data_IF_831850562922
#
_entry.id   IF_831850562922
#
_cell.length_a   1.000
_cell.length_b   1.000
_cell.length_c   1.000
_cell.angle_alpha   90.00
_cell.angle_beta   90.00
_cell.angle_gamma   90.00
#
_symmetry.space_group_name_H-M   'P 1'
#
loop_
_entity.id
_entity.type
_entity.pdbx_description
1 polymer ?
#
# COMPACT_ATOMS: atom_id res chain seq x y z
N UNK A 1 22.30 23.96 6.53
CA UNK A 1 20.77 24.17 5.77
C UNK A 1 20.65 24.46 7.33
N UNK A 2 19.40 24.85 8.02
CA UNK A 2 19.45 25.50 10.06
C UNK A 2 17.68 25.18 10.00
N UNK A 3 18.14 23.53 11.06
CA UNK A 3 16.83 23.69 12.11
C UNK A 3 16.64 24.28 13.51
N UNK A 4 15.82 25.06 13.77
CA UNK A 4 16.32 25.21 15.37
C UNK A 4 14.76 24.35 16.12
N UNK A 5 15.07 24.41 17.24
CA UNK A 5 13.99 24.01 18.09
C UNK A 5 14.22 24.14 19.74
N UNK A 6 12.76 24.76 19.82
CA UNK A 6 12.79 25.67 21.24
C UNK A 6 11.91 24.90 21.93
N UNK A 7 11.74 25.08 23.52
CA UNK A 7 10.53 25.07 24.61
C UNK A 7 11.01 26.11 25.89
N UNK A 8 9.96 26.01 26.12
CA UNK A 8 9.23 26.81 27.19
C UNK A 8 9.24 26.17 28.54
N UNK A 9 8.92 25.16 28.48
CA UNK A 9 8.61 24.18 29.63
C UNK A 9 9.80 24.26 30.61
N UNK A 10 9.05 24.29 31.63
CA UNK A 10 10.16 24.51 33.16
C UNK A 10 10.76 23.69 33.60
N UNK A 11 12.01 23.47 34.44
CA UNK A 11 12.92 24.32 33.37
C UNK A 11 13.07 23.93 32.35
N UNK A 12 13.67 24.90 31.19
CA UNK A 12 13.39 24.82 29.65
C UNK A 12 14.77 24.05 29.68
N UNK A 13 15.72 24.34 30.34
CA UNK A 13 16.96 23.45 30.29
C UNK A 13 17.27 22.05 30.01
N UNK A 14 15.62 21.73 30.68
CA UNK A 14 15.59 19.97 30.50
C UNK A 14 15.56 19.78 29.40
N UNK A 15 15.42 20.50 27.93
CA UNK A 15 15.68 20.16 26.16
C UNK A 15 16.96 19.27 25.71
N UNK A 16 17.82 19.82 26.74
CA UNK A 16 18.93 18.94 26.89
C UNK A 16 18.94 17.38 27.36
N UNK A 17 18.37 17.26 28.20
CA UNK A 17 18.48 15.85 28.45
C UNK A 17 17.16 14.85 27.71
N UNK A 18 15.99 15.75 27.08
CA UNK A 18 15.49 14.86 26.16
C UNK A 18 16.13 14.45 24.75
N UNK A 19 16.93 15.79 24.15
CA UNK A 19 17.31 15.34 23.44
C UNK A 19 19.25 14.69 23.31
N UNK A 20 19.44 14.14 24.81
CA UNK A 20 20.80 13.58 25.00
C UNK A 20 22.02 14.45 24.25
N UNK A 21 21.89 15.80 24.43
CA UNK A 21 22.67 17.19 24.04
C UNK A 21 23.08 18.16 25.12
N UNK A 22 24.10 18.01 25.82
CA UNK A 22 24.73 19.15 26.72
C UNK A 22 24.67 20.59 26.36
N UNK A 23 24.27 21.36 26.45
CA UNK A 23 23.61 23.22 25.94
C UNK A 23 24.98 23.69 26.09
N UNK A 24 26.28 23.12 26.52
CA UNK A 24 27.60 23.67 27.18
C UNK A 24 28.41 22.85 26.24
N UNK A 25 28.04 22.27 25.35
CA UNK A 25 29.20 21.50 24.20
C UNK A 25 28.66 20.74 23.39
N UNK A 26 29.07 22.16 22.35
CA UNK A 26 28.85 21.42 20.70
C UNK A 26 29.50 20.36 20.30
N UNK A 27 28.37 19.57 19.55
CA UNK A 27 28.92 18.28 19.01
C UNK A 27 28.83 18.18 17.17
N UNK A 28 29.70 18.00 16.39
CA UNK A 28 29.27 17.60 15.02
C UNK A 28 29.93 16.26 15.40
N UNK A 29 28.90 15.78 13.96
CA UNK A 29 28.60 14.15 13.41
C UNK A 29 28.69 14.34 12.00
N UNK A 30 29.62 13.43 11.60
CA UNK A 30 29.46 12.56 10.65
C UNK A 30 28.50 12.21 9.71
N UNK A 31 28.32 12.41 8.54
CA UNK A 31 27.35 11.98 7.43
C UNK A 31 27.81 11.63 5.87
N UNK A 32 26.96 10.84 5.34
CA UNK A 32 27.88 10.42 3.84
C UNK A 32 27.89 11.54 3.44
N UNK A 33 27.14 12.93 3.11
CA UNK A 33 27.23 14.04 2.65
C UNK A 33 27.74 15.09 3.10
N UNK A 34 28.02 14.56 4.14
CA UNK A 34 29.03 16.16 5.14
C UNK A 34 28.89 16.17 6.51
N UNK A 35 28.61 17.43 7.27
CA UNK A 35 28.76 17.25 8.81
C UNK A 35 27.14 17.83 9.19
N UNK A 36 26.79 17.05 10.39
CA UNK A 36 25.80 17.88 11.14
C UNK A 36 26.28 18.57 12.59
N UNK A 37 25.78 19.83 12.80
CA UNK A 37 26.46 20.47 14.06
C UNK A 37 25.60 21.09 15.02
N UNK A 38 25.39 20.49 16.23
CA UNK A 38 24.22 20.82 17.42
C UNK A 38 24.97 21.40 18.40
N UNK A 39 24.23 22.45 18.39
CA UNK A 39 24.53 23.83 19.53
C UNK A 39 23.48 24.29 20.33
N UNK A 40 23.51 24.73 21.72
CA UNK A 40 22.72 25.56 22.20
C UNK A 40 22.79 27.15 21.68
N UNK A 41 22.25 27.55 21.10
CA UNK A 41 22.13 29.48 21.24
C UNK A 41 21.30 30.25 22.02
N UNK A 42 21.01 29.65 22.68
CA UNK A 42 20.01 29.38 24.52
C UNK A 42 19.65 28.21 25.03
N UNK A 43 20.19 28.71 26.36
CA UNK A 43 20.06 27.81 27.57
C UNK A 43 19.87 28.08 28.55
N UNK A 44 18.39 29.05 29.09
CA UNK A 44 18.17 30.05 30.26
C UNK A 44 17.15 28.65 30.78
N UNK A 45 16.52 29.00 32.03
CA UNK A 45 15.48 28.12 32.94
C UNK A 45 13.98 28.35 32.02
N UNK A 46 13.69 29.67 31.34
CA UNK A 46 12.96 30.16 30.74
C UNK A 46 12.67 29.33 29.35
N UNK A 47 13.91 29.41 28.82
CA UNK A 47 13.76 29.28 27.03
C UNK A 47 14.88 28.39 26.84
N UNK A 48 15.18 27.75 25.70
CA UNK A 48 15.98 26.59 25.61
C UNK A 48 15.46 26.42 24.18
N UNK A 49 17.09 27.07 23.66
CA UNK A 49 16.79 26.67 22.05
C UNK A 49 18.06 25.83 21.48
N UNK A 50 17.98 24.55 20.97
CA UNK A 50 18.71 23.86 20.21
C UNK A 50 18.69 23.92 18.72
N UNK A 51 20.15 24.28 17.93
CA UNK A 51 20.11 24.36 16.40
C UNK A 51 20.77 23.09 15.83
N UNK A 52 20.33 22.64 14.85
CA UNK A 52 20.51 21.53 14.10
C UNK A 52 21.27 22.33 13.11
N UNK A 53 22.74 22.17 11.64
CA UNK A 53 23.06 23.02 11.50
C UNK A 53 23.57 22.03 10.47
N UNK A 54 23.15 21.70 9.32
CA UNK A 54 23.58 21.02 8.50
C UNK A 54 24.76 21.43 7.09
N UNK A 55 26.07 21.00 7.35
CA UNK A 55 27.04 21.33 6.70
C UNK A 55 27.35 20.53 5.56
N UNK A 56 26.71 20.80 4.12
CA UNK A 56 26.72 19.75 3.42
C UNK A 56 27.91 19.58 2.17
N UNK A 57 28.54 18.79 1.45
CA UNK A 57 29.44 18.72 1.10
C UNK A 57 28.97 18.64 -0.59
N UNK A 58 28.93 19.66 -1.45
CA UNK A 58 28.22 19.73 -2.70
C UNK A 58 29.06 19.03 -3.91
N UNK A 59 30.50 18.76 -3.42
CA UNK A 59 31.81 17.97 -4.35
C UNK A 59 31.30 16.24 -3.91
N UNK A 60 31.55 15.88 -2.74
CA UNK A 60 31.07 14.76 -2.09
C UNK A 60 30.31 14.19 -2.47
N UNK A 61 28.96 14.72 -2.62
CA UNK A 61 27.36 14.75 -3.30
C UNK A 61 27.73 13.86 -4.65
N UNK A 62 28.83 14.58 -5.48
CA UNK A 62 28.06 13.96 -7.05
C UNK A 62 29.21 12.83 -6.97
N UNK A 63 30.54 13.48 -6.74
CA UNK A 63 31.73 11.99 -6.65
C UNK A 63 31.04 10.44 -6.30
N UNK A 64 29.88 10.38 -4.89
CA UNK A 64 29.87 9.44 -4.29
C UNK A 64 28.36 8.76 -4.89
N UNK A 65 27.73 9.53 -6.38
CA UNK A 65 26.77 9.57 -6.66
C UNK A 65 26.05 8.04 -7.18
N UNK A 66 25.83 7.20 -6.25
CA UNK A 66 25.25 5.49 -6.80
C UNK A 66 23.64 5.57 -6.76
N UNK A 67 23.31 5.96 -8.13
CA UNK A 67 21.67 6.54 -8.47
C UNK A 67 21.59 6.84 -9.52
N UNK A 68 20.14 7.30 -10.03
CA UNK A 68 19.78 7.62 -11.38
C UNK A 68 19.66 9.28 -10.98
N UNK A 69 20.30 10.12 -12.37
CA UNK A 69 20.04 11.15 -12.52
C UNK A 69 18.97 11.98 -12.38
N UNK A 70 18.94 12.72 -11.86
CA UNK A 70 17.75 14.15 -11.47
C UNK A 70 16.90 14.24 -12.79
N UNK A 71 16.28 15.04 -12.81
CA UNK A 71 15.52 15.63 -14.10
C UNK A 71 16.66 16.37 -14.95
N UNK A 72 17.29 17.23 -13.98
CA UNK A 72 18.20 18.06 -14.36
C UNK A 72 19.81 17.81 -15.37
N UNK A 73 20.06 18.48 -15.82
CA UNK A 73 21.21 18.00 -16.87
C UNK A 73 22.87 17.44 -16.04
N UNK A 74 23.67 17.56 -16.86
CA UNK A 74 25.71 17.52 -16.47
C UNK A 74 25.25 18.75 -14.96
N UNK A 75 24.95 19.88 -15.60
CA UNK A 75 25.22 20.84 -14.57
C UNK A 75 24.67 21.51 -13.29
N UNK A 76 23.60 20.77 -13.39
CA UNK A 76 22.69 20.43 -11.90
C UNK A 76 23.02 20.19 -10.95
N UNK A 77 24.07 18.54 -11.33
CA UNK A 77 24.92 17.96 -10.60
C UNK A 77 25.60 18.98 -9.65
N UNK A 78 26.12 20.25 -10.05
CA UNK A 78 27.23 20.81 -9.27
C UNK A 78 26.70 22.16 -8.65
N UNK A 79 25.64 22.38 -9.16
CA UNK A 79 24.92 23.68 -8.64
C UNK A 79 23.56 23.47 -8.64
N UNK A 80 23.19 23.34 -7.27
CA UNK A 80 21.66 22.83 -7.02
C UNK A 80 21.43 24.02 -5.70
N UNK A 81 20.13 23.35 -4.84
CA UNK A 81 19.70 24.16 -3.77
C UNK A 81 20.28 22.67 -2.21
N UNK A 82 20.25 21.57 -2.84
CA UNK A 82 20.36 20.82 -1.40
C UNK A 82 21.55 20.76 -0.41
N UNK A 83 22.40 21.88 -0.64
CA UNK A 83 23.34 22.24 0.78
C UNK A 83 22.96 22.80 1.34
N UNK A 84 21.41 24.06 0.64
CA UNK A 84 20.70 25.18 1.54
C UNK A 84 19.76 24.52 2.41
N UNK A 85 18.91 23.33 1.73
CA UNK A 85 17.21 23.25 1.70
C UNK A 85 17.52 22.42 2.85
N UNK A 86 15.80 22.16 3.62
CA UNK A 86 15.51 21.46 4.36
C UNK A 86 15.04 20.13 3.86
N UNK A 87 16.14 19.00 3.13
CA UNK A 87 15.53 18.14 2.74
C UNK A 87 15.67 16.80 2.83
N UNK A 88 15.22 15.57 2.36
CA UNK A 88 15.92 14.45 2.88
C UNK A 88 17.06 14.19 3.72
N UNK A 89 18.42 15.05 3.09
CA UNK A 89 19.04 15.30 4.26
C UNK A 89 19.01 15.47 5.58
N UNK A 90 17.96 16.49 5.66
CA UNK A 90 17.37 16.46 7.44
C UNK A 90 17.22 15.68 8.40
N UNK A 91 16.69 14.41 7.52
CA UNK A 91 15.65 13.61 8.40
C UNK A 91 16.63 12.23 8.00
N UNK A 92 17.94 12.23 7.45
CA UNK A 92 19.11 11.57 8.03
C UNK A 92 19.80 11.76 9.12
N UNK A 93 20.00 13.63 9.36
CA UNK A 93 20.90 14.08 10.26
C UNK A 93 20.18 14.06 11.54
N UNK A 94 18.70 14.18 11.91
CA UNK A 94 17.68 14.23 12.72
C UNK A 94 17.97 12.52 13.66
N UNK A 95 18.24 11.04 12.36
CA UNK A 95 18.08 10.25 12.67
C UNK A 95 19.43 9.69 13.39
N UNK A 96 20.46 10.48 12.59
CA UNK A 96 21.72 10.49 12.83
C UNK A 96 22.10 11.12 14.88
N UNK A 97 21.44 12.27 14.88
CA UNK A 97 21.80 13.27 16.39
C UNK A 97 20.84 12.84 17.37
N UNK A 98 19.56 12.84 16.88
CA UNK A 98 18.64 12.27 18.18
C UNK A 98 17.56 11.04 17.76
N UNK A 99 18.45 10.12 17.74
CA UNK A 99 18.04 8.94 17.99
C UNK A 99 17.19 8.44 18.77
N UNK A 100 17.54 8.44 20.08
CA UNK A 100 17.27 8.33 21.56
C UNK A 100 16.20 9.70 21.60
N UNK A 101 16.06 10.23 21.40
CA UNK A 101 14.98 11.51 21.58
C UNK A 101 13.89 11.16 20.79
N UNK A 102 14.03 10.35 18.97
CA UNK A 102 12.83 9.85 18.48
C UNK A 102 12.29 8.82 18.90
N UNK A 103 13.12 7.79 19.77
CA UNK A 103 12.52 6.62 20.25
C UNK A 103 11.70 6.88 21.55
N UNK A 104 11.65 8.07 22.03
CA UNK A 104 10.62 9.34 23.26
C UNK A 104 11.61 8.42 24.50
N UNK A 105 13.25 7.72 24.35
CA UNK A 105 13.93 7.97 25.38
C UNK A 105 14.75 8.88 26.09
N UNK A 106 14.33 9.16 27.36
CA UNK A 106 15.62 9.59 27.92
C UNK A 106 15.92 9.47 29.42
N UNK A 107 16.89 9.27 29.68
CA UNK A 107 17.51 8.15 31.20
C UNK A 107 17.37 9.17 31.82
N UNK A 108 17.35 10.41 31.65
CA UNK A 108 17.62 11.47 33.33
C UNK A 108 16.15 11.99 33.21
N UNK A 109 15.31 11.84 32.51
CA UNK A 109 13.93 12.70 32.26
C UNK A 109 12.86 11.66 31.50
N UNK A 110 12.67 10.50 32.12
CA UNK A 110 11.62 9.59 31.47
C UNK A 110 10.44 9.83 31.61
N UNK A 111 10.09 10.84 32.96
CA UNK A 111 8.53 11.38 32.80
C UNK A 111 8.10 12.35 31.50
N UNK A 112 9.34 13.17 31.52
CA UNK A 112 8.88 14.52 30.56
C UNK A 112 9.63 13.49 29.21
N UNK A 113 9.78 12.73 28.81
CA UNK A 113 10.11 12.19 27.59
C UNK A 113 8.37 11.45 27.00
N UNK A 114 7.93 11.51 28.21
CA UNK A 114 6.38 10.83 27.69
C UNK A 114 5.38 11.74 28.08
N UNK A 115 5.86 13.22 28.17
CA UNK A 115 5.06 14.39 28.42
C UNK A 115 5.03 15.56 26.92
N UNK A 116 3.63 15.86 26.98
CA UNK A 116 3.67 16.84 26.05
C UNK A 116 3.91 18.04 26.17
N UNK A 117 4.93 18.99 25.90
CA UNK A 117 5.46 20.11 26.32
C UNK A 117 5.39 21.34 24.81
N UNK A 118 5.53 22.26 25.41
CA UNK A 118 5.59 23.84 24.46
C UNK A 118 6.76 23.92 23.63
N UNK A 119 6.66 23.35 22.28
CA UNK A 119 8.02 23.18 21.57
C UNK A 119 7.63 24.38 20.53
N UNK A 120 8.45 24.92 20.12
CA UNK A 120 8.99 25.33 18.77
C UNK A 120 9.48 25.11 17.30
N UNK A 121 9.40 24.67 16.49
CA UNK A 121 10.38 24.32 15.67
C UNK A 121 10.40 25.23 14.36
N UNK A 122 11.58 25.53 13.70
CA UNK A 122 11.67 26.69 13.02
C UNK A 122 13.10 26.03 11.62
N UNK A 123 12.65 25.75 10.74
CA UNK A 123 13.23 25.86 9.25
C UNK A 123 13.26 26.48 8.41
N UNK A 124 14.82 27.16 8.35
CA UNK A 124 15.25 28.47 7.89
C UNK A 124 14.69 28.16 6.16
N UNK A 125 14.97 27.38 5.35
CA UNK A 125 14.68 27.01 3.93
C UNK A 125 14.11 25.79 4.10
N UNK A 126 12.88 25.68 3.98
CA UNK A 126 11.90 24.51 3.24
C UNK A 126 11.34 24.39 1.79
N UNK A 127 11.78 23.60 0.90
CA UNK A 127 11.52 23.74 -0.47
C UNK A 127 9.66 22.83 -0.04
N UNK A 128 8.89 23.30 -0.97
CA UNK A 128 7.15 23.01 -0.76
C UNK A 128 6.72 22.93 -1.96
N UNK A 129 7.09 22.25 -2.85
CA UNK A 129 6.19 21.96 -3.87
C UNK A 129 4.59 22.04 -4.64
N UNK A 130 4.00 21.77 -3.39
CA UNK A 130 2.55 22.33 -3.22
C UNK A 130 2.12 23.50 -2.41
N UNK A 131 3.02 24.10 -2.44
CA UNK A 131 2.67 25.85 -1.70
C UNK A 131 2.65 25.47 -0.48
N UNK A 132 2.23 26.65 0.15
CA UNK A 132 1.52 27.11 1.90
C UNK A 132 0.32 25.96 1.78
N UNK A 133 -0.57 26.10 1.20
CA UNK A 133 -2.18 25.41 1.85
C UNK A 133 -1.37 23.73 1.58
N UNK A 134 -0.56 23.18 0.84
CA UNK A 134 -0.14 21.85 1.10
C UNK A 134 0.55 21.43 2.41
N UNK A 135 1.44 22.69 3.10
CA UNK A 135 2.09 22.84 4.32
C UNK A 135 1.34 22.62 5.22
N UNK A 136 0.23 23.82 5.73
CA UNK A 136 -0.71 23.36 6.44
C UNK A 136 -1.39 22.26 6.61
N UNK A 137 -2.23 21.65 5.38
CA UNK A 137 -2.61 20.41 5.16
C UNK A 137 -1.34 19.07 5.70
N UNK A 138 -0.31 19.09 5.86
CA UNK A 138 0.09 17.87 6.33
C UNK A 138 0.48 18.63 7.96
N UNK A 139 0.29 19.41 8.21
CA UNK A 139 0.68 19.96 10.09
C UNK A 139 -0.39 20.39 10.85
N UNK A 140 -0.81 21.11 10.27
CA UNK A 140 -2.31 21.64 10.98
C UNK A 140 -2.86 20.15 11.38
N UNK A 141 -3.49 19.55 10.73
CA UNK A 141 -3.84 18.04 11.43
C UNK A 141 -3.23 17.46 12.87
N UNK A 142 -2.30 17.72 12.69
CA UNK A 142 -1.08 16.92 13.84
C UNK A 142 -0.97 18.04 14.99
N UNK A 143 -1.83 18.81 15.32
CA UNK A 143 -1.95 20.12 16.16
C UNK A 143 -0.70 21.13 15.81
N UNK A 144 -0.34 21.49 14.75
CA UNK A 144 0.25 22.31 14.52
C UNK A 144 -0.40 23.80 14.61
N UNK A 145 0.21 24.77 15.00
CA UNK A 145 0.02 26.15 14.66
C UNK A 145 1.08 26.29 13.26
N UNK A 146 1.12 26.53 11.92
CA UNK A 146 1.52 27.13 10.91
C UNK A 146 1.80 28.15 10.48
N UNK A 147 3.34 28.75 10.87
CA UNK A 147 3.51 29.78 10.20
C UNK A 147 4.34 29.82 9.03
N UNK A 148 4.58 30.53 7.73
CA UNK A 148 4.92 30.13 6.73
C UNK A 148 5.25 31.30 5.84
N UNK A 149 6.75 31.61 5.89
CA UNK A 149 6.97 33.58 4.58
C UNK A 149 7.55 32.39 3.87
N UNK A 150 7.21 32.70 2.35
CA UNK A 150 7.78 32.67 0.98
C UNK A 150 8.58 33.28 0.70
N UNK A 151 9.84 32.98 0.37
CA UNK A 151 11.00 33.73 -0.24
C UNK A 151 10.94 33.74 -1.38
N UNK A 152 10.98 35.02 -1.69
CA UNK A 152 11.26 35.98 -3.77
C UNK A 152 12.53 34.59 -4.70
N UNK A 153 12.29 34.32 -5.48
CA UNK A 153 13.48 33.82 -6.36
C UNK A 153 14.59 34.94 -6.17
N UNK A 154 14.19 36.42 -6.63
CA UNK A 154 15.54 37.12 -6.34
C UNK A 154 15.00 38.78 -6.05
N UNK A 155 15.23 39.28 -4.82
CA UNK A 155 15.00 40.39 -4.40
C UNK A 155 14.78 41.14 -5.09
N UNK A 156 15.84 41.37 -6.20
CA UNK A 156 16.41 42.29 -6.70
C UNK A 156 16.00 42.49 -8.43
N UNK A 157 15.59 41.15 -8.48
CA UNK A 157 14.52 40.98 -9.44
C UNK A 157 12.87 40.75 -9.65
N UNK A 158 12.05 41.24 -9.25
CA UNK A 158 11.18 40.80 -8.52
C UNK A 158 10.27 40.48 -9.48
N UNK A 159 10.48 40.26 -11.10
CA UNK A 159 9.55 40.07 -11.91
C UNK A 159 9.49 38.61 -12.18
N UNK A 160 10.52 37.37 -11.96
CA UNK A 160 10.57 36.20 -11.55
C UNK A 160 10.09 35.45 -10.63
N UNK A 161 9.04 36.38 -9.76
CA UNK A 161 8.16 35.99 -8.84
C UNK A 161 8.58 35.40 -7.46
N UNK A 162 7.93 34.41 -7.29
CA UNK A 162 7.89 33.35 -5.85
C UNK A 162 9.09 32.66 -5.93
N UNK A 163 9.36 32.24 -4.98
CA UNK A 163 10.25 30.90 -4.97
C UNK A 163 9.35 29.86 -4.86
N UNK A 164 9.93 28.10 -4.92
CA UNK A 164 9.44 27.52 -3.63
C UNK A 164 9.99 27.13 -2.45
N UNK A 165 10.60 27.86 -1.57
CA UNK A 165 10.95 27.93 -0.60
C UNK A 165 10.34 28.72 0.15
N UNK A 166 10.16 27.97 2.01
CA UNK A 166 9.31 28.84 2.46
C UNK A 166 10.32 29.16 3.96
N UNK A 167 10.64 29.69 5.13
CA UNK A 167 10.80 29.69 6.31
C UNK A 167 9.36 29.42 6.85
N UNK A 168 9.70 28.31 7.56
CA UNK A 168 8.47 27.69 8.30
C UNK A 168 8.65 27.67 9.77
N UNK A 169 7.88 28.08 10.69
CA UNK A 169 7.44 27.76 12.08
C UNK A 169 6.94 26.83 12.09
N UNK A 170 7.06 25.80 13.28
CA UNK A 170 5.74 25.15 13.70
C UNK A 170 5.75 25.06 15.33
N UNK A 171 4.49 25.44 15.51
CA UNK A 171 4.30 25.54 16.84
C UNK A 171 2.94 24.88 17.55
N UNK A 172 3.53 23.95 18.47
CA UNK A 172 2.44 22.96 18.90
C UNK A 172 2.89 22.60 20.49
N UNK A 173 2.02 21.55 21.24
CA UNK A 173 2.36 21.13 22.46
C UNK A 173 1.90 19.66 22.55
N UNK A 174 3.26 18.52 22.32
CA UNK A 174 3.51 17.69 22.35
C UNK A 174 4.89 17.39 22.73
N UNK A 175 5.23 15.62 22.63
CA UNK A 175 6.14 14.89 23.11
C UNK A 175 7.66 15.67 22.13
N UNK A 176 8.38 15.65 22.37
CA UNK A 176 9.33 15.32 21.67
C UNK A 176 9.89 14.67 19.96
N UNK A 177 9.60 12.94 21.20
CA UNK A 177 9.45 12.24 19.90
C UNK A 177 8.68 12.15 18.93
N UNK A 178 7.16 12.90 18.87
CA UNK A 178 6.12 13.52 17.90
C UNK A 178 7.03 14.29 16.93
N UNK A 179 7.20 15.37 17.48
CA UNK A 179 7.59 16.60 17.05
C UNK A 179 8.95 15.95 15.95
N UNK A 180 10.30 15.64 16.21
CA UNK A 180 10.90 15.00 15.42
C UNK A 180 10.18 14.06 14.38
N UNK A 181 9.35 12.35 14.57
CA UNK A 181 9.38 12.01 13.88
C UNK A 181 8.44 12.34 12.64
N UNK A 182 7.21 13.55 13.15
CA UNK A 182 6.76 14.30 11.98
C UNK A 182 7.98 14.61 11.26
N UNK A 183 8.67 15.52 11.62
CA UNK A 183 9.88 16.22 10.75
C UNK A 183 10.56 15.08 9.63
N UNK A 184 11.35 14.31 10.50
CA UNK A 184 11.31 13.01 9.79
C UNK A 184 10.90 12.40 8.45
N UNK A 185 9.50 12.40 8.48
CA UNK A 185 8.58 11.81 7.46
C UNK A 185 8.35 13.07 6.65
N UNK A 186 7.86 14.07 6.87
CA UNK A 186 6.87 15.37 6.14
C UNK A 186 8.16 15.96 5.69
N UNK A 187 8.98 16.69 6.10
CA UNK A 187 10.38 17.18 5.28
C UNK A 187 10.50 16.47 4.14
N UNK A 188 10.72 15.13 3.65
CA UNK A 188 10.77 14.50 2.48
C UNK A 188 9.96 14.66 1.75
N UNK A 189 8.60 14.81 2.00
CA UNK A 189 7.54 14.75 1.25
C UNK A 189 6.61 16.12 1.05
N UNK A 190 7.44 16.95 1.39
CA UNK A 190 7.12 18.68 1.16
C UNK A 190 8.31 18.72 -0.03
N UNK A 191 9.83 17.88 -0.22
CA UNK A 191 10.44 18.15 -1.33
C UNK A 191 10.53 17.52 -2.25
N UNK A 192 9.50 16.58 -2.43
CA UNK A 192 9.01 15.16 -3.34
C UNK A 192 10.34 15.29 -4.13
N UNK A 193 11.18 14.78 -3.41
CA UNK A 193 12.64 14.75 -3.90
C UNK A 193 13.89 14.10 -3.19
N UNK A 194 14.11 12.52 -3.20
CA UNK A 194 15.16 12.01 -2.78
C UNK A 194 16.15 11.27 -3.28
N UNK A 195 17.30 11.71 -2.40
CA UNK A 195 18.49 12.14 -3.35
C UNK A 195 19.33 10.40 -3.27
N UNK A 196 18.56 9.24 -2.81
CA UNK A 196 19.23 7.96 -2.67
C UNK A 196 18.20 7.06 -3.25
N UNK A 197 18.33 5.99 -3.59
CA UNK A 197 17.65 5.13 -4.01
C UNK A 197 16.31 4.43 -2.80
N UNK A 198 15.24 4.21 -3.40
CA UNK A 198 13.99 3.78 -2.53
C UNK A 198 13.51 2.35 -2.44
N UNK A 199 13.53 1.86 -1.75
CA UNK A 199 13.40 1.04 -1.79
C UNK A 199 13.13 -0.27 -0.49
N UNK A 200 12.60 -0.98 0.04
CA UNK A 200 11.79 -2.00 0.81
C UNK A 200 12.33 -1.24 2.41
N UNK A 201 13.11 -1.42 2.54
CA UNK A 201 13.95 -0.49 4.33
C UNK A 201 13.44 1.14 3.82
N UNK A 202 13.04 1.67 2.73
CA UNK A 202 11.96 3.22 3.43
C UNK A 202 10.44 2.62 4.03
N UNK A 203 10.12 1.23 3.18
CA UNK A 203 8.47 1.06 4.46
C UNK A 203 8.89 1.49 5.58
N UNK A 204 10.15 0.02 6.06
CA UNK A 204 9.86 0.06 7.32
C UNK A 204 9.92 1.37 8.33
N UNK A 205 11.06 2.50 7.94
CA UNK A 205 11.31 3.58 8.02
C UNK A 205 10.26 4.27 8.28
N UNK A 206 9.08 3.91 7.11
CA UNK A 206 7.91 5.07 7.16
C UNK A 206 7.07 4.47 8.13
N UNK A 207 6.97 3.72 8.61
CA UNK A 207 6.05 3.15 9.21
C UNK A 207 6.70 3.10 10.80
N UNK A 208 7.91 2.76 10.94
CA UNK A 208 8.54 3.00 12.62
C UNK A 208 7.95 4.49 12.80
N UNK A 209 8.41 5.24 11.98
CA UNK A 209 8.37 6.90 12.24
C UNK A 209 6.70 7.74 12.10
N UNK A 210 6.34 6.58 11.42
CA UNK A 210 4.74 6.87 11.26
C UNK A 210 3.78 6.61 12.37
N UNK A 211 4.66 5.37 13.38
CA UNK A 211 3.21 5.37 13.79
C UNK A 211 2.80 5.54 15.16
N UNK A 212 1.51 5.66 15.17
CA UNK A 212 0.88 6.51 16.20
C UNK A 212 -0.33 7.69 15.83
N UNK A 213 0.41 8.27 14.42
CA UNK A 213 -0.38 9.12 13.88
C UNK A 213 -0.33 9.46 12.32
N UNK A 214 0.73 8.38 11.57
CA UNK A 214 0.25 8.48 10.04
C UNK A 214 -1.13 7.48 9.82
N UNK A 215 -1.62 6.66 10.11
CA UNK A 215 -3.14 6.24 10.37
C UNK A 215 -3.94 6.76 10.33
N UNK A 216 -3.96 8.05 11.03
CA UNK A 216 -5.44 8.83 11.18
C UNK A 216 -4.82 9.79 10.55
N UNK A 217 -3.86 10.43 9.42
CA UNK A 217 -4.27 11.58 8.84
C UNK A 217 -4.44 11.43 7.85
N UNK A 218 -5.21 13.19 7.43
CA UNK A 218 -5.87 13.15 6.56
C UNK A 218 -5.17 12.85 4.66
N UNK A 219 -4.43 13.09 5.22
CA UNK A 219 -3.17 13.12 3.99
C UNK A 219 -2.39 11.57 3.85
N UNK A 220 -2.55 10.88 4.10
CA UNK A 220 -1.96 9.55 4.47
C UNK A 220 -1.22 8.66 3.32
N UNK A 221 -2.35 8.79 2.10
CA UNK A 221 -2.08 8.27 0.71
C UNK A 221 -1.34 9.08 0.43
N UNK A 222 -1.21 10.50 0.33
CA UNK A 222 -0.22 11.51 -0.20
C UNK A 222 1.59 11.27 0.28
N UNK A 223 1.09 11.68 1.83
CA UNK A 223 2.16 10.70 2.53
C UNK A 223 2.99 9.99 2.16
N UNK A 224 2.09 8.81 1.89
CA UNK A 224 2.91 7.50 1.57
C UNK A 224 3.87 7.56 0.46
N UNK A 225 2.70 8.56 -0.71
CA UNK A 225 2.94 7.97 -2.26
C UNK A 225 4.26 8.87 -1.98
N UNK A 226 4.55 10.53 -1.83
CA UNK A 226 6.04 11.02 -2.02
C UNK A 226 6.75 10.25 -1.29
N UNK A 227 6.91 10.21 0.00
CA UNK A 227 7.90 9.62 1.11
C UNK A 227 8.34 8.49 0.30
N UNK A 228 7.26 7.83 -0.49
CA UNK A 228 8.39 6.50 -1.10
C UNK A 228 8.34 6.97 -2.59
N UNK A 229 8.66 8.31 -3.03
CA UNK A 229 8.97 8.43 -4.05
C UNK A 229 8.31 8.13 -5.36
N UNK A 230 6.95 8.20 -5.43
CA UNK A 230 5.62 7.99 -6.53
C UNK A 230 6.01 6.42 -6.42
N UNK A 231 6.84 5.38 -6.51
CA UNK A 231 6.94 3.70 -6.45
C UNK A 231 5.66 3.00 -5.26
N UNK A 232 4.44 2.72 -6.76
CA UNK A 232 3.33 2.59 -6.22
C UNK A 232 3.24 1.12 -5.38
N UNK A 233 4.31 0.56 -5.93
CA UNK A 233 4.22 -0.85 -5.08
C UNK A 233 4.53 -0.64 -3.46
N UNK A 234 5.58 0.39 -3.27
CA UNK A 234 5.73 0.12 -1.94
C UNK A 234 4.83 1.34 -1.12
N UNK A 235 4.41 2.39 -1.96
CA UNK A 235 3.35 3.08 -1.00
C UNK A 235 2.03 2.47 -1.09
N UNK A 236 1.38 1.18 -1.47
CA UNK A 236 0.65 0.04 -0.80
C UNK A 236 0.95 -0.43 -0.35
N UNK A 237 2.00 -1.18 -0.02
CA UNK A 237 2.65 -1.58 0.94
C UNK A 237 2.48 -1.24 2.35
N UNK A 238 3.08 -0.11 2.08
CA UNK A 238 3.12 0.87 3.31
C UNK A 238 1.76 1.35 3.58
N UNK A 239 0.82 2.09 2.82
CA UNK A 239 -0.34 1.94 3.26
C UNK A 239 -1.38 0.79 4.01
N UNK A 240 -1.13 -0.25 3.19
CA UNK A 240 -1.51 -1.71 3.85
C UNK A 240 -1.21 -1.97 5.28
N UNK A 241 -0.32 -1.48 5.75
CA UNK A 241 0.53 -1.99 6.53
C UNK A 241 -0.08 -0.68 8.14
N UNK A 242 -0.16 0.23 7.23
CA UNK A 242 -0.73 1.81 8.12
C UNK A 242 -2.24 1.50 8.56
N UNK A 243 -2.91 0.80 7.28
CA UNK A 243 -4.11 0.29 7.92
C UNK A 243 -4.53 -0.73 9.00
N UNK A 244 -3.27 -1.65 9.34
CA UNK A 244 -2.92 -1.96 10.55
C UNK A 244 -3.91 -1.84 11.73
N UNK A 245 -5.28 -2.40 11.84
CA UNK A 245 -6.65 -1.81 12.21
C UNK A 245 -8.18 -1.63 12.06
N UNK A 246 -7.70 -1.08 10.36
CA UNK A 246 -8.81 -0.78 9.43
C UNK A 246 -8.83 -1.97 7.90
N UNK A 247 -8.03 -3.18 8.00
CA UNK A 247 -7.77 -3.90 7.02
C UNK A 247 -8.37 -5.67 7.70
N UNK A 248 -9.37 -5.63 8.82
CA UNK A 248 -10.13 -6.60 9.39
C UNK A 248 -11.39 -6.93 8.33
N UNK A 249 -12.10 -5.62 7.55
CA UNK A 249 -13.26 -5.93 6.83
C UNK A 249 -12.76 -7.14 5.24
N UNK A 250 -11.60 -6.83 5.13
CA UNK A 250 -11.54 -7.49 3.65
C UNK A 250 -11.08 -8.78 3.34
N UNK A 251 -10.16 -9.14 4.33
CA UNK A 251 -9.70 -10.21 4.51
C UNK A 251 -10.34 -11.23 5.60
N UNK A 252 -10.73 -10.64 6.58
CA UNK A 252 -11.97 -11.01 7.62
C UNK A 252 -13.41 -11.69 6.86
N UNK A 253 -13.77 -10.59 6.17
CA UNK A 253 -15.05 -10.73 5.15
C UNK A 253 -14.64 -11.88 3.89
N UNK A 254 -13.54 -12.02 3.74
CA UNK A 254 -12.97 -13.05 2.83
C UNK A 254 -13.19 -14.50 4.30
N UNK A 255 -13.03 -14.18 4.83
CA UNK A 255 -12.70 -15.84 5.84
C UNK A 255 -13.48 -15.89 6.90
N UNK A 256 -14.86 -15.02 6.72
CA UNK A 256 -16.29 -15.12 6.92
C UNK A 256 -16.84 -15.66 5.95
N UNK A 257 -17.03 -14.97 4.89
CA UNK A 257 -17.45 -15.40 3.27
C UNK A 257 -17.21 -17.40 3.10
N UNK A 258 -16.13 -17.55 3.62
CA UNK A 258 -15.63 -18.71 2.92
C UNK A 258 -16.49 -19.53 4.54
N UNK A 259 -16.87 -18.83 5.26
CA UNK A 259 -17.43 -19.36 6.67
C UNK A 259 -18.88 -19.63 6.87
N UNK A 260 -19.61 -18.74 6.37
CA UNK A 260 -20.67 -19.13 6.03
C UNK A 260 -21.62 -19.43 5.02
N UNK A 261 -20.96 -19.28 3.83
CA UNK A 261 -21.68 -20.62 2.52
C UNK A 261 -20.70 -21.82 2.70
N UNK A 262 -19.29 -22.27 3.88
CA UNK A 262 -19.14 -23.49 3.41
C UNK A 262 -20.23 -23.80 5.17
N UNK A 263 -20.66 -23.27 6.18
CA UNK A 263 -21.45 -23.73 6.46
C UNK A 263 -23.14 -24.39 5.83
N UNK A 264 -23.41 -23.67 4.64
CA UNK A 264 -24.58 -23.78 4.04
C UNK A 264 -24.40 -24.97 3.07
N UNK A 265 -23.10 -25.05 2.62
CA UNK A 265 -22.67 -25.96 1.15
C UNK A 265 -22.15 -27.29 1.62
N UNK A 266 -22.05 -27.09 3.15
CA UNK A 266 -21.04 -28.61 3.50
C UNK A 266 -21.75 -29.66 3.80
N UNK A 267 -22.98 -29.78 3.83
CA UNK A 267 -23.96 -30.86 3.59
C UNK A 267 -23.95 -31.60 2.45
N UNK A 268 -23.38 -30.66 1.10
CA UNK A 268 -23.93 -31.38 -0.24
C UNK A 268 -22.27 -31.67 -0.40
N UNK A 269 -21.31 -31.42 0.12
CA UNK A 269 -19.83 -31.04 -0.42
C UNK A 269 -19.84 -29.98 -1.51
N UNK A 270 -20.48 -29.06 -1.79
CA UNK A 270 -20.40 -28.57 -2.74
C UNK A 270 -19.56 -27.85 -3.77
N UNK A 271 -18.67 -27.15 -2.73
CA UNK A 271 -17.24 -26.87 -2.91
C UNK A 271 -16.46 -27.60 -3.86
N UNK A 272 -16.52 -28.63 -2.83
CA UNK A 272 -15.60 -30.16 -3.71
C UNK A 272 -15.72 -30.58 -4.93
N UNK A 273 -17.31 -30.40 -4.85
CA UNK A 273 -17.80 -31.04 -6.60
C UNK A 273 -17.74 -29.99 -7.35
N UNK A 274 -17.64 -28.67 -7.00
CA UNK A 274 -17.47 -27.69 -7.96
C UNK A 274 -16.17 -27.35 -8.09
N UNK A 275 -15.23 -27.23 -7.46
CA UNK A 275 -13.77 -27.80 -7.81
C UNK A 275 -13.15 -29.06 -8.79
N UNK A 276 -14.21 -30.03 -8.96
CA UNK A 276 -13.63 -31.17 -9.13
C UNK A 276 -14.02 -30.85 -10.62
N UNK A 277 -15.48 -30.53 -10.91
CA UNK A 277 -16.35 -29.99 -12.50
C UNK A 277 -15.25 -29.24 -12.85
N UNK A 278 -14.71 -28.22 -12.25
CA UNK A 278 -14.07 -27.27 -13.20
C UNK A 278 -12.76 -27.99 -13.47
N UNK A 279 -11.98 -28.65 -12.32
CA UNK A 279 -10.41 -29.86 -13.32
C UNK A 279 -11.07 -30.42 -14.16
N UNK A 280 -12.37 -31.14 -14.19
CA UNK A 280 -12.68 -31.73 -15.53
C UNK A 280 -12.79 -31.62 -16.53
N UNK A 281 -13.57 -30.41 -16.46
CA UNK A 281 -13.73 -29.32 -17.84
C UNK A 281 -12.32 -28.87 -18.74
N UNK A 282 -11.18 -28.44 -17.85
CA UNK A 282 -9.96 -27.79 -17.73
C UNK A 282 -9.24 -29.15 -18.92
N UNK A 283 -9.52 -30.34 -18.22
CA UNK A 283 -8.68 -31.63 -18.68
C UNK A 283 -9.08 -31.94 -19.91
N UNK A 284 -10.59 -31.76 -20.24
CA UNK A 284 -11.60 -32.63 -21.43
C UNK A 284 -10.85 -31.81 -22.34
N UNK A 285 -10.96 -30.01 -21.90
CA UNK A 285 -10.05 -28.90 -23.21
C UNK A 285 -9.16 -29.65 -23.23
N UNK A 286 -8.24 -30.06 -22.85
CA UNK A 286 -6.37 -30.44 -22.73
C UNK A 286 -5.46 -28.66 -22.54
N UNK A 287 -6.47 -28.09 -21.86
CA UNK A 287 -5.48 -26.65 -21.08
C UNK A 287 -4.02 -27.56 -20.29
N UNK A 288 -3.26 -27.05 -20.64
CA UNK A 288 -1.93 -26.87 -19.66
C UNK A 288 -1.36 -25.66 -19.10
N UNK A 289 -2.01 -24.45 -19.31
CA UNK A 289 -1.87 -23.43 -19.05
C UNK A 289 -2.90 -23.06 -18.49
N UNK A 290 -2.95 -22.51 -17.26
CA UNK A 290 -4.60 -22.28 -16.98
C UNK A 290 -4.22 -21.11 -15.54
N UNK A 291 -4.93 -19.80 -15.66
CA UNK A 291 -5.37 -19.00 -15.01
C UNK A 291 -6.53 -19.00 -14.19
N UNK A 292 -6.06 -19.11 -12.74
CA UNK A 292 -7.46 -19.12 -11.65
C UNK A 292 -7.63 -17.53 -10.89
N UNK A 293 -8.36 -16.85 -11.90
CA UNK A 293 -8.57 -15.41 -11.71
C UNK A 293 -9.93 -15.74 -10.74
N UNK A 294 -9.39 -14.86 -8.99
CA UNK A 294 -9.83 -14.89 -8.11
C UNK A 294 -9.28 -16.31 -7.33
N UNK A 295 -8.29 -16.92 -7.03
CA UNK A 295 -7.94 -17.66 -6.94
C UNK A 295 -8.35 -18.05 -5.71
N UNK A 296 -8.33 -16.79 -4.04
CA UNK A 296 -8.61 -16.91 -2.68
C UNK A 296 -7.44 -18.26 -2.34
N UNK A 297 -8.06 -18.57 -1.52
CA UNK A 297 -6.49 -19.03 -0.59
C UNK A 297 -6.26 -20.52 -1.18
N UNK A 298 -6.37 -20.60 -2.50
CA UNK A 298 -5.51 -21.56 -3.59
C UNK A 298 -6.22 -23.20 -3.22
N UNK A 299 -7.51 -23.01 -3.15
CA UNK A 299 -8.05 -24.46 -3.08
C UNK A 299 -8.24 -25.45 -4.40
N UNK A 300 -8.49 -24.27 -5.58
CA UNK A 300 -8.59 -24.86 -7.33
C UNK A 300 -6.70 -25.14 -7.89
N UNK A 301 -6.14 -24.08 -7.31
CA UNK A 301 -4.82 -24.38 -7.35
C UNK A 301 -4.06 -25.14 -6.90
N UNK A 302 -4.47 -25.84 -5.53
CA UNK A 302 -4.20 -27.15 -5.14
C UNK A 302 -4.85 -28.51 -5.68
N UNK A 303 -5.81 -28.31 -6.17
CA UNK A 303 -6.19 -29.85 -7.08
C UNK A 303 -5.56 -29.49 -8.56
N UNK A 304 -5.12 -28.56 -9.29
CA UNK A 304 -4.85 -28.54 -10.33
C UNK A 304 -2.87 -28.97 -10.32
N UNK A 305 -2.62 -28.47 -8.96
CA UNK A 305 -1.02 -28.99 -8.98
C UNK A 305 -0.73 -31.10 -8.22
N UNK A 306 -2.33 -31.39 -8.53
CA UNK A 306 -2.20 -32.90 -8.12
C UNK A 306 -2.27 -33.81 -9.72
N UNK A 307 -2.89 -32.61 -10.90
CA UNK A 307 -2.55 -33.69 -12.25
C UNK A 307 -1.07 -33.05 -12.43
N UNK A 308 -0.37 -33.86 -12.90
CA UNK A 308 0.53 -33.61 -14.18
C UNK A 308 1.18 -32.83 -15.27
N UNK A 309 -0.37 -32.75 -15.76
CA UNK A 309 -1.43 -32.04 -17.28
C UNK A 309 -0.92 -30.92 -17.10
N UNK A 310 -1.31 -30.21 -16.17
CA UNK A 310 -1.20 -28.69 -15.59
C UNK A 310 0.52 -28.05 -15.77
N UNK A 311 1.00 -27.65 -16.48
CA UNK A 311 2.75 -27.33 -16.43
C UNK A 311 3.26 -26.07 -16.04
N UNK A 312 1.72 -24.77 -16.34
CA UNK A 312 1.95 -23.67 -15.86
C UNK A 312 0.03 -22.59 -15.35
N UNK A 313 0.54 -23.19 -14.17
CA UNK A 313 -0.66 -22.86 -13.40
C UNK A 313 -0.51 -20.92 -12.34
N UNK A 314 -1.08 -20.66 -13.26
CA UNK A 314 -0.93 -18.56 -12.30
C UNK A 314 -1.94 -18.54 -11.59
N UNK A 315 -2.06 -18.22 -10.28
CA UNK A 315 -3.04 -17.77 -9.29
C UNK A 315 -2.97 -16.61 -9.20
N UNK A 316 -4.49 -15.61 -9.68
CA UNK A 316 -4.65 -14.48 -9.37
C UNK A 316 -5.53 -13.61 -7.97
N UNK A 317 -4.79 -13.21 -7.53
CA UNK A 317 -5.68 -12.63 -6.23
C UNK A 317 -5.60 -11.00 -6.23
N UNK A 318 -6.28 -10.17 -5.53
CA UNK A 318 -6.51 -8.70 -5.29
C UNK A 318 -5.88 -8.61 -3.88
N UNK A 319 -6.58 -9.80 -3.17
CA UNK A 319 -6.01 -9.77 -1.52
C UNK A 319 -4.25 -10.53 -1.70
N UNK A 320 -3.43 -9.72 -0.96
CA UNK A 320 -2.10 -9.96 -0.80
C UNK A 320 -2.43 -10.94 0.32
N UNK A 321 -2.60 -10.79 1.61
CA UNK A 321 -2.87 -11.89 2.69
C UNK A 321 -3.44 -13.08 2.03
N UNK A 322 -4.71 -13.19 1.24
CA UNK A 322 -5.14 -14.08 0.87
C UNK A 322 -4.26 -15.05 0.16
N UNK A 323 -3.22 -14.21 -0.69
CA UNK A 323 -2.41 -15.06 -1.49
C UNK A 323 -1.17 -15.57 -0.60
N UNK A 324 -0.84 -15.39 0.29
CA UNK A 324 -0.11 -15.64 1.39
C UNK A 324 -0.26 -16.82 2.17
N UNK A 325 -1.95 -17.02 2.20
CA UNK A 325 -2.63 -18.62 3.09
C UNK A 325 -2.37 -18.90 2.08
N UNK A 326 -2.84 -18.75 0.64
CA UNK A 326 -2.52 -19.50 -0.46
C UNK A 326 -0.94 -20.29 -0.85
N UNK A 327 -0.25 -19.86 -0.14
CA UNK A 327 1.38 -19.64 -0.18
C UNK A 327 1.49 -21.05 1.18
N UNK A 328 0.82 -20.82 1.98
CA UNK A 328 1.18 -21.50 2.97
C UNK A 328 0.27 -23.01 2.66
N UNK A 329 -0.61 -22.92 2.31
CA UNK A 329 -1.49 -24.23 2.26
C UNK A 329 -1.01 -24.89 1.20
N UNK A 330 -0.54 -24.50 -0.08
CA UNK A 330 0.12 -24.77 -1.25
C UNK A 330 1.34 -25.32 -0.45
N UNK A 331 2.10 -25.11 0.58
CA UNK A 331 2.97 -25.52 1.19
C UNK A 331 4.18 -25.21 0.03
N UNK A 332 4.31 -24.13 -0.71
CA UNK A 332 5.14 -24.08 -1.60
C UNK A 332 6.72 -23.49 -1.26
N UNK A 333 6.91 -23.10 0.08
CA UNK A 333 8.67 -23.34 0.70
C UNK A 333 9.05 -24.50 0.87
N UNK A 334 8.07 -25.62 0.78
CA UNK A 334 8.58 -27.21 1.00
C UNK A 334 8.31 -28.00 0.07
N UNK A 335 7.68 -27.46 -0.96
CA UNK A 335 7.64 -28.32 -2.23
C UNK A 335 8.63 -28.25 -3.15
N UNK A 336 8.93 -29.53 -3.85
CA UNK A 336 10.09 -29.56 -4.85
C UNK A 336 10.21 -28.68 -5.88
N UNK A 337 10.93 -28.68 -5.84
CA UNK A 337 11.35 -27.63 -7.57
C UNK A 337 10.77 -27.84 -8.18
N UNK A 338 10.61 -28.77 -8.93
CA UNK A 338 9.80 -29.41 -10.47
C UNK A 338 8.18 -28.78 -9.91
N UNK A 339 7.72 -29.14 -8.88
CA UNK A 339 6.34 -29.29 -8.99
C UNK A 339 5.70 -27.65 -8.57
N UNK A 340 7.05 -27.07 -7.77
CA UNK A 340 6.81 -25.31 -7.49
C UNK A 340 6.70 -24.45 -8.54
N UNK A 341 7.91 -24.68 -9.63
CA UNK A 341 7.78 -24.22 -10.96
C UNK A 341 7.14 -24.56 -11.93
N UNK A 342 5.75 -25.18 -11.64
CA UNK A 342 4.52 -24.84 -12.17
C UNK A 342 3.50 -24.23 -11.67
N UNK A 343 3.67 -23.47 -10.76
CA UNK A 343 2.64 -22.33 -9.97
C UNK A 343 3.42 -21.35 -9.50
N UNK A 344 2.44 -20.20 -9.80
CA UNK A 344 2.65 -18.85 -9.41
C UNK A 344 1.74 -18.37 -8.85
N UNK A 345 2.03 -17.63 -7.84
CA UNK A 345 1.00 -15.98 -7.15
C UNK A 345 1.05 -14.88 -7.78
N UNK A 346 -0.07 -14.53 -8.25
CA UNK A 346 0.16 -13.06 -8.40
C UNK A 346 -0.49 -11.94 -7.86
N UNK A 347 -0.41 -11.09 -7.12
CA UNK A 347 -1.46 -9.77 -6.82
C UNK A 347 -1.76 -9.16 -7.96
N UNK A 348 -3.00 -9.28 -7.71
CA UNK A 348 -3.56 -8.23 -9.12
C UNK A 348 -5.10 -8.49 -9.01
N UNK A 349 -5.22 -7.18 -9.75
CA UNK A 349 -6.95 -7.14 -9.88
C UNK A 349 -7.37 -7.45 -10.71
N UNK A 350 -8.40 -8.04 -10.82
CA UNK A 350 -9.29 -8.19 -12.03
C UNK A 350 -10.08 -6.81 -13.29
N UNK A 351 -10.35 -5.96 -12.26
CA UNK A 351 -10.30 -4.41 -12.99
C UNK A 351 -9.16 -4.19 -13.93
N UNK A 352 -8.36 -4.44 -13.76
CA UNK A 352 -7.28 -3.82 -14.74
C UNK A 352 -6.82 -4.87 -15.57
N UNK A 353 -6.52 -4.67 -17.53
CA UNK A 353 -5.83 -4.90 -18.18
C UNK A 353 -3.99 -5.73 -17.67
N UNK A 354 -3.80 -6.56 -17.80
CA UNK A 354 -2.64 -6.94 -17.48
C UNK A 354 -1.81 -8.01 -18.39
N UNK A 355 -1.02 -7.67 -18.87
CA UNK A 355 -0.24 -8.18 -19.99
C UNK A 355 0.21 -9.49 -19.58
N UNK A 356 0.30 -10.06 -18.27
CA UNK A 356 0.87 -11.38 -18.02
C UNK A 356 -0.46 -12.46 -17.62
N UNK A 357 -1.72 -11.75 -18.02
CA UNK A 357 -2.67 -12.84 -18.08
C UNK A 357 -2.95 -13.32 -19.77
N UNK A 358 -2.03 -12.85 -20.52
CA UNK A 358 -2.47 -13.10 -21.95
C UNK A 358 -1.50 -14.40 -22.45
N UNK A 359 -2.27 -15.08 -23.21
CA UNK A 359 -1.10 -16.63 -23.66
C UNK A 359 -1.32 -17.59 -22.89
N UNK A 360 -2.17 -17.79 -21.82
CA UNK A 360 -2.74 -18.66 -20.83
C UNK A 360 -3.70 -19.22 -21.63
N UNK A 361 -3.84 -20.84 -21.90
CA UNK A 361 -5.11 -21.13 -22.49
C UNK A 361 -6.43 -21.39 -21.90
N UNK A 362 -6.57 -21.38 -20.73
CA UNK A 362 -7.50 -21.60 -20.07
C UNK A 362 -7.57 -20.67 -18.94
N UNK A 363 -9.23 -19.69 -18.53
CA UNK A 363 -9.11 -19.39 -17.45
C UNK A 363 -10.06 -19.80 -16.41
N UNK A 364 -9.73 -19.82 -15.21
CA UNK A 364 -10.78 -20.35 -14.29
C UNK A 364 -11.43 -19.34 -13.51
N UNK A 365 -12.53 -19.04 -13.54
CA UNK A 365 -13.73 -18.13 -12.65
C UNK A 365 -14.72 -18.69 -11.67
N UNK A 366 -14.19 -18.97 -10.33
CA UNK A 366 -14.74 -19.69 -9.60
C UNK A 366 -15.44 -19.04 -8.21
N UNK A 367 -16.74 -18.63 -8.48
CA UNK A 367 -17.14 -17.48 -7.33
C UNK A 367 -17.18 -16.46 -7.36
N UNK A 368 -16.84 -15.78 -8.32
CA UNK A 368 -16.16 -14.26 -8.15
C UNK A 368 -17.24 -13.02 -8.93
N UNK A 369 -17.70 -13.39 -9.68
CA UNK A 369 -18.46 -12.14 -10.63
C UNK A 369 -19.34 -11.79 -9.60
N UNK A 370 -20.48 -12.21 -8.73
CA UNK A 370 -21.68 -12.70 -7.97
C UNK A 370 -20.82 -10.96 -6.67
N UNK A 371 -19.53 -11.13 -6.86
CA UNK A 371 -18.99 -10.11 -5.53
C UNK A 371 -18.70 -8.74 -6.13
N UNK A 372 -18.67 -8.85 -7.55
CA UNK A 372 -18.81 -7.53 -8.26
C UNK A 372 -19.99 -6.80 -8.15
N UNK A 373 -19.88 -5.55 -8.45
CA UNK A 373 -20.96 -4.27 -8.61
C UNK A 373 -20.89 -4.33 -10.23
N UNK A 374 -22.43 -4.09 -10.77
CA UNK A 374 -21.82 -3.70 -12.20
C UNK A 374 -21.04 -2.94 -13.07
N UNK A 375 -20.35 -1.48 -12.56
CA UNK A 375 -19.50 -1.39 -13.19
C UNK A 375 -18.17 -2.06 -13.03
N UNK A 376 -17.85 -2.90 -12.18
CA UNK A 376 -16.96 -3.59 -11.85
C UNK A 376 -16.35 -4.91 -12.99
N UNK A 377 -18.02 -5.74 -12.90
CA UNK A 377 -17.95 -6.58 -13.61
C UNK A 377 -18.06 -5.96 -14.93
N UNK A 378 -18.68 -5.23 -15.50
CA UNK A 378 -18.05 -4.38 -16.87
C UNK A 378 -16.90 -4.52 -17.28
N UNK A 379 -16.31 -3.96 -16.33
CA UNK A 379 -14.37 -4.02 -16.24
C UNK A 379 -13.96 -4.90 -16.50
N UNK A 380 -14.33 -6.19 -15.57
CA UNK A 380 -13.85 -7.55 -15.65
C UNK A 380 -13.86 -8.62 -16.58
N UNK A 381 -15.11 -8.10 -17.59
CA UNK A 381 -15.68 -8.66 -19.03
C UNK A 381 -15.03 -8.46 -19.81
N UNK A 382 -14.14 -7.13 -20.26
CA UNK A 382 -13.38 -6.89 -21.35
C UNK A 382 -12.06 -7.90 -20.77
N UNK A 383 -11.26 -7.70 -19.27
CA UNK A 383 -10.21 -8.14 -18.74
C UNK A 383 -9.84 -9.11 -19.64
N UNK A 384 -11.06 -10.14 -18.86
CA UNK A 384 -11.22 -11.78 -19.26
C UNK A 384 -11.11 -11.45 -21.10
N UNK A 385 -12.93 -11.80 -21.39
CA UNK A 385 -12.80 -11.82 -23.05
C UNK A 385 -12.00 -10.88 -23.84
N UNK A 386 -11.72 -9.83 -23.92
CA UNK A 386 -11.20 -8.46 -24.64
C UNK A 386 -9.88 -8.95 -24.82
N UNK A 387 -9.15 -8.74 -23.27
CA UNK A 387 -7.88 -8.69 -23.36
C UNK A 387 -6.60 -9.88 -23.21
N UNK A 388 -7.32 -10.96 -21.77
CA UNK A 388 -6.76 -11.91 -21.71
C UNK A 388 -6.80 -13.03 -22.71
N UNK A 389 -7.82 -13.17 -23.04
CA UNK A 389 -8.64 -13.75 -24.41
C UNK A 389 -8.52 -15.31 -24.33
N UNK A 390 -8.27 -15.74 -23.27
CA UNK A 390 -8.09 -17.37 -23.36
C UNK A 390 -9.03 -18.35 -24.03
N UNK A 391 -8.52 -19.56 -24.83
CA UNK A 391 -9.49 -20.02 -25.67
C UNK A 391 -10.52 -20.69 -24.85
N UNK A 392 -10.20 -20.97 -23.46
CA UNK A 392 -11.79 -21.81 -22.81
C UNK A 392 -11.70 -20.63 -21.32
N UNK A 393 -12.69 -20.40 -21.52
CA UNK A 393 -13.12 -19.79 -19.94
C UNK A 393 -14.30 -21.09 -19.06
N UNK A 394 -13.52 -20.91 -17.98
CA UNK A 394 -14.35 -21.78 -17.02
C UNK A 394 -14.80 -21.10 -15.71
N UNK A 395 -16.10 -20.57 -15.79
CA UNK A 395 -16.96 -19.42 -14.96
C UNK A 395 -17.84 -20.20 -13.98
N UNK A 396 -17.98 -20.24 -12.76
CA UNK A 396 -19.40 -20.57 -12.19
C UNK A 396 -19.61 -19.59 -10.93
N UNK A 397 -20.99 -19.61 -10.64
CA UNK A 397 -21.65 -18.20 -10.02
C UNK A 397 -23.16 -19.44 -9.47
N UNK A 398 -23.36 -19.13 -8.37
CA UNK A 398 -24.88 -19.20 -7.45
C UNK A 398 -25.77 -19.46 -8.37
N UNK A 399 -26.51 -20.14 -8.33
CA UNK A 399 -28.03 -20.12 -8.86
C UNK A 399 -29.13 -19.94 -7.74
N UNK A 400 -29.46 -18.68 -8.21
CA UNK A 400 -30.37 -17.69 -7.22
C UNK A 400 -31.70 -18.87 -6.88
N UNK A 401 -32.50 -19.60 -8.14
CA UNK A 401 -33.43 -20.45 -8.12
C UNK A 401 -33.22 -21.74 -6.98
N UNK A 402 -32.12 -22.00 -6.93
CA UNK A 402 -31.83 -23.15 -5.74
C UNK A 402 -31.82 -22.78 -4.18
N UNK A 403 -31.84 -21.44 -3.97
CA UNK A 403 -31.97 -21.04 -2.51
C UNK A 403 -33.00 -21.76 -2.20
N UNK A 404 -34.53 -21.64 -2.54
CA UNK A 404 -35.39 -22.17 -1.92
C UNK A 404 -35.22 -23.79 -0.76
N UNK A 405 -34.28 -24.26 -1.37
CA UNK A 405 -33.27 -25.39 -0.99
C UNK A 405 -32.64 -25.44 -0.02
N UNK A 406 -32.30 -24.31 0.37
CA UNK A 406 -31.84 -24.36 1.65
C UNK A 406 -32.59 -24.13 2.57
N UNK A 407 -32.76 -25.34 3.69
CA UNK A 407 -33.50 -24.80 5.08
C UNK A 407 -33.06 -23.65 5.79
N UNK A 408 -32.11 -23.66 5.66
CA UNK A 408 -31.14 -22.50 6.73
C UNK A 408 -31.05 -21.20 5.97
N UNK A 409 -31.56 -21.17 5.23
CA UNK A 409 -31.64 -19.82 4.17
C UNK A 409 -32.75 -19.02 4.15
N UNK A 410 -33.31 -17.56 4.81
CA UNK A 410 -34.26 -17.23 4.60
C UNK A 410 -35.06 -16.84 3.08
N UNK A 411 -36.13 -16.60 2.85
CA UNK A 411 -36.73 -16.57 1.69
C UNK A 411 -36.44 -14.81 1.20
N UNK A 412 -35.73 -14.97 0.13
CA UNK A 412 -35.10 -13.86 -1.04
C UNK A 412 -33.77 -13.16 -0.16
N UNK A 413 -33.64 -14.26 0.10
CA UNK A 413 -31.97 -14.10 0.70
C UNK A 413 -30.45 -14.55 0.13
N UNK A 414 -29.62 -14.02 -0.19
CA UNK A 414 -28.40 -14.29 -0.67
C UNK A 414 -28.26 -14.82 0.05
N UNK A 415 -27.50 -16.31 -0.56
CA UNK A 415 -26.50 -17.21 0.56
C UNK A 415 -25.38 -16.81 1.04
N UNK A 416 -24.73 -15.62 0.24
CA UNK A 416 -23.72 -14.62 1.47
C UNK A 416 -23.93 -13.53 1.02
N UNK A 417 -23.91 -12.71 2.41
CA UNK A 417 -24.31 -11.42 2.30
C UNK A 417 -23.16 -10.24 1.69
N UNK A 418 -22.18 -11.05 1.47
CA UNK A 418 -21.25 -9.62 0.61
C UNK A 418 -21.47 -10.22 -1.01
N UNK A 419 -23.02 -11.28 -1.47
CA UNK A 419 -23.50 -10.98 -2.63
C UNK A 419 -23.92 -9.70 -3.52
N UNK A 420 -23.41 -9.34 -4.49
CA UNK A 420 -23.69 -8.31 -5.40
C UNK A 420 -25.32 -8.47 -5.91
N UNK A 421 -25.11 -9.44 -6.57
CA UNK A 421 -26.11 -10.34 -6.97
C UNK A 421 -26.11 -11.80 -6.50
N UNK A 422 -27.58 -12.59 -6.99
CA UNK A 422 -27.04 -13.82 -7.37
C UNK A 422 -28.60 -14.11 -8.61
N UNK A 423 -27.95 -14.50 -9.54
CA UNK A 423 -28.66 -14.72 -11.06
C UNK A 423 -29.63 -16.33 -11.32
N UNK A 424 -30.17 -16.13 -11.23
CA UNK A 424 -31.43 -16.91 -12.17
C UNK A 424 -30.78 -18.22 -13.45
N UNK A 425 -31.21 -18.60 -13.78
CA UNK A 425 -30.72 -19.65 -15.03
C UNK A 425 -30.45 -18.37 -16.24
N UNK A 426 -31.86 -18.10 -16.34
CA UNK A 426 -32.12 -17.19 -17.32
C UNK A 426 -31.24 -16.05 -17.27
N UNK A 427 -31.00 -15.43 -16.13
CA UNK A 427 -30.19 -14.28 -16.33
C UNK A 427 -28.48 -14.45 -16.45
N UNK A 428 -28.13 -15.53 -16.21
CA UNK A 428 -26.63 -16.01 -16.51
C UNK A 428 -26.25 -16.38 -17.86
N UNK A 429 -27.78 -17.23 -18.33
CA UNK A 429 -27.28 -17.49 -19.97
C UNK A 429 -27.38 -16.57 -20.87
N UNK A 430 -28.57 -15.40 -20.42
CA UNK A 430 -28.18 -13.88 -21.12
C UNK A 430 -27.30 -12.94 -21.01
N UNK A 431 -26.79 -13.37 -19.76
CA UNK A 431 -25.17 -12.39 -20.03
C UNK A 431 -24.06 -13.51 -20.75
N UNK A 432 -24.18 -14.49 -20.25
CA UNK A 432 -23.18 -14.98 -20.96
C UNK A 432 -23.06 -15.59 -22.87
N UNK A 433 -24.70 -15.38 -23.13
CA UNK A 433 -25.04 -15.45 -24.72
C UNK A 433 -24.31 -13.73 -25.61
N UNK A 434 -24.25 -12.79 -24.33
CA UNK A 434 -24.08 -11.36 -24.96
C UNK A 434 -22.83 -11.33 -24.69
N UNK A 435 -21.93 -12.06 -23.70
CA UNK A 435 -20.47 -12.03 -24.00
C UNK A 435 -19.81 -12.79 -25.25
N UNK A 436 -20.80 -13.76 -25.68
CA UNK A 436 -20.38 -14.89 -26.70
C UNK A 436 -20.66 -13.86 -28.20
N UNK A 437 -21.66 -13.10 -28.32
CA UNK A 437 -22.02 -12.08 -29.26
C UNK A 437 -20.78 -11.26 -29.14
N UNK A 438 -20.70 -10.55 -28.16
CA UNK A 438 -19.28 -9.29 -27.93
C UNK A 438 -17.92 -9.56 -28.62
N UNK A 439 -17.56 -10.83 -27.97
CA UNK A 439 -16.25 -10.97 -27.74
C UNK A 439 -15.95 -12.31 -28.89
N UNK A 440 -16.54 -13.18 -28.82
CA UNK A 440 -16.28 -14.49 -30.32
C UNK A 440 -16.25 -15.46 -29.22
N UNK A 441 -17.28 -15.62 -28.83
CA UNK A 441 -17.14 -17.12 -28.09
C UNK A 441 -18.32 -17.70 -28.07
N UNK A 442 -18.31 -19.26 -27.82
CA UNK A 442 -19.62 -20.19 -27.55
C UNK A 442 -19.51 -20.37 -26.38
N UNK A 443 -20.54 -21.00 -26.09
CA UNK A 443 -20.76 -21.37 -24.30
C UNK A 443 -21.69 -22.50 -24.46
N UNK A 444 -21.26 -23.45 -23.48
CA UNK A 444 -22.13 -24.40 -22.88
C UNK A 444 -22.30 -24.09 -21.90
N UNK A 445 -23.85 -24.11 -20.88
CA UNK A 445 -24.02 -24.82 -19.49
C UNK A 445 -24.11 -25.81 -18.93
N UNK A 446 -23.33 -26.09 -17.65
CA UNK A 446 -23.32 -27.23 -16.72
C UNK A 446 -23.76 -27.08 -15.79
N UNK A 447 -25.08 -28.08 -15.00
CA UNK A 447 -25.11 -28.11 -13.63
C UNK A 447 -23.49 -28.55 -12.67
N UNK A 448 -23.86 -28.15 -11.49
CA UNK A 448 -23.09 -28.43 -10.69
C UNK A 448 -23.98 -28.72 -8.85
N UNK A 449 -23.59 -29.59 -8.29
CA UNK A 449 -24.49 -30.48 -7.88
C UNK A 449 -25.29 -31.02 -7.92
N UNK A 450 -26.71 -30.95 -7.13
CA UNK A 450 -27.88 -32.15 -7.35
C UNK A 450 -28.75 -31.35 -8.15
N UNK A 451 -29.12 -31.81 -9.16
CA UNK A 451 -30.32 -31.18 -10.04
C UNK A 451 -31.41 -31.50 -9.22
N UNK A 452 -31.96 -30.29 -9.21
CA UNK A 452 -33.56 -30.44 -8.67
C UNK A 452 -34.84 -30.68 -10.11
N UNK A 453 -35.55 -30.69 -10.49
CA UNK A 453 -36.24 -30.86 -11.65
C UNK A 453 -37.10 -29.38 -11.98
N UNK A 454 -37.33 -28.74 -10.88
CA UNK A 454 -38.03 -27.15 -10.63
C UNK A 454 -36.81 -25.77 -10.96
N UNK A 455 -35.91 -25.97 -9.92
CA UNK A 455 -34.96 -25.07 -9.74
C UNK A 455 -33.76 -25.13 -10.11
N UNK A 456 -33.15 -26.57 -10.96
CA UNK A 456 -31.80 -26.98 -11.24
C UNK A 456 -30.91 -27.42 -10.24
N UNK A 457 -29.50 -26.66 -10.68
CA UNK A 457 -28.42 -27.36 -9.70
C UNK A 457 -28.38 -26.40 -9.01
N UNK A 458 -27.17 -25.71 -7.42
CA UNK A 458 -27.17 -24.78 -6.68
C UNK A 458 -25.77 -24.00 -7.24
N UNK A 459 -25.24 -24.39 -7.88
CA UNK A 459 -24.08 -23.60 -8.82
C UNK A 459 -24.16 -24.01 -10.63
N UNK A 460 -24.16 -22.65 -11.12
CA UNK A 460 -24.20 -22.75 -12.85
C UNK A 460 -22.86 -22.58 -12.75
N UNK A 461 -22.47 -23.25 -13.91
CA UNK A 461 -21.60 -23.43 -14.74
C UNK A 461 -21.65 -22.54 -16.19
N UNK A 462 -20.78 -22.31 -16.79
CA UNK A 462 -20.70 -21.83 -18.21
C UNK A 462 -19.10 -21.59 -19.00
N UNK A 463 -18.93 -22.91 -20.28
CA UNK A 463 -17.86 -23.12 -20.26
C UNK A 463 -17.93 -22.59 -21.78
N UNK A 464 -17.36 -21.34 -21.38
CA UNK A 464 -16.65 -20.53 -22.76
C UNK A 464 -16.08 -21.48 -23.90
N UNK A 465 -15.92 -21.05 -24.88
CA UNK A 465 -14.62 -21.45 -26.23
C UNK A 465 -14.97 -20.44 -27.19
N UNK A 466 -13.44 -20.28 -28.01
CA UNK A 466 -13.21 -19.71 -29.23
C UNK A 466 -13.48 -20.65 -30.38
#
# INVERSE_FOLDING_TARGET
>A
MLLTLSTTHSPATDLGYLLHKNPERPQSFELSFGQAHVFYPEATAERTTVALLLEVDPVGLVRNRRGPPGEGGALEQYVNDRPYVASSFLSVALARTFRSAMSGDSKERPELAGQPIPLVARLAVLPCRGGEPFLRKLFEPLGYTVTATRHALDETVPDWGDSRYFTVTLEARMRVSELLTHLYVLVPVLDDDKHYWVGDEEVEKLLRHGEGWLASHPERDLIARRYLRHRRSLAREALERLAGDEAPEQAERAQVRNQEEAVLESRLSLNEQRLAAVVSVLQERGATRVVDLGCGEGKLLKALLQDRRFTDILGVDVTFRTLEIARERLNLERMPELQRRRVTLLHGSLMYRDARLAGFEAAAVVEVIEHLDPPRLAAFERVLFEFARPNTVVLTTPNAEYNVRFESLPSGAFRHRDHRFEWSRSEFETWAQRMCERFGYSVHFLPVGPVDPDVGAPTQMAVFSR
#
